data_IF_315523976011
#
_entry.id   IF_315523976011
#
_cell.length_a   1.000
_cell.length_b   1.000
_cell.length_c   1.000
_cell.angle_alpha   90.00
_cell.angle_beta   90.00
_cell.angle_gamma   90.00
#
_symmetry.space_group_name_H-M   'P 1'
#
loop_
_entity.id
_entity.type
_entity.pdbx_description
1 polymer ?
#
# COMPACT_ATOMS: atom_id res chain seq x y z
N UNK A 1 -3.53 -16.94 3.22
CA UNK A 1 -3.01 -15.34 2.98
C UNK A 1 -3.76 -14.98 4.43
N UNK A 2 -3.06 -14.29 5.09
CA UNK A 2 -4.10 -13.75 6.23
C UNK A 2 -3.25 -12.22 5.99
N UNK A 3 -4.53 -11.05 6.01
CA UNK A 3 -4.07 -9.65 5.89
C UNK A 3 -4.43 -9.20 6.94
N UNK A 4 -3.01 -8.46 7.71
CA UNK A 4 -3.58 -7.61 8.81
C UNK A 4 -3.55 -6.24 8.42
N UNK A 5 -4.74 -5.98 8.98
CA UNK A 5 -5.15 -4.67 8.73
C UNK A 5 -5.38 -3.58 10.57
N UNK A 6 -4.70 -4.02 11.26
CA UNK A 6 -4.54 -3.27 12.53
C UNK A 6 -3.38 -2.86 13.34
N UNK A 7 -3.46 -2.36 14.20
CA UNK A 7 -2.19 -1.58 15.14
C UNK A 7 -1.77 0.07 14.63
N UNK A 8 -3.14 0.56 13.89
CA UNK A 8 -2.77 1.84 14.10
C UNK A 8 -3.44 2.55 15.66
N UNK A 9 -4.21 1.54 16.64
CA UNK A 9 -4.61 2.06 18.23
C UNK A 9 -3.74 1.59 19.04
N UNK A 10 -2.38 0.53 18.52
CA UNK A 10 -1.38 0.45 19.70
C UNK A 10 -0.58 1.61 20.38
N UNK A 11 -0.38 0.87 21.42
CA UNK A 11 0.16 1.61 22.90
C UNK A 11 1.78 1.79 22.70
N UNK A 12 2.52 1.47 21.49
CA UNK A 12 3.84 1.68 21.42
C UNK A 12 4.60 0.67 20.25
N UNK A 13 5.78 1.14 19.74
CA UNK A 13 6.56 0.00 18.54
C UNK A 13 6.62 -1.14 19.58
N UNK A 14 7.17 -1.43 20.61
CA UNK A 14 7.60 -2.56 21.10
C UNK A 14 5.92 -3.35 21.31
N UNK A 15 5.61 -2.97 21.73
CA UNK A 15 3.92 -3.62 21.71
C UNK A 15 3.78 -4.30 19.86
N UNK A 16 3.83 -3.43 19.33
CA UNK A 16 3.09 -3.72 18.00
C UNK A 16 4.25 -4.79 17.50
N UNK A 17 5.59 -4.58 17.38
CA UNK A 17 6.53 -5.61 17.35
C UNK A 17 6.05 -7.33 18.04
N UNK A 18 5.77 -6.67 19.40
CA UNK A 18 5.58 -8.75 20.19
C UNK A 18 4.43 -8.82 19.10
N UNK A 19 3.83 -8.22 19.12
CA UNK A 19 2.32 -8.25 18.30
C UNK A 19 2.24 -9.31 16.73
N UNK A 20 3.14 -8.40 16.07
CA UNK A 20 4.10 -8.88 14.97
C UNK A 20 4.51 -10.18 14.54
N UNK A 21 5.43 -10.24 15.46
CA UNK A 21 6.26 -11.59 15.87
C UNK A 21 5.17 -12.47 16.24
N UNK A 22 4.35 -12.40 17.71
CA UNK A 22 3.27 -13.55 17.63
C UNK A 22 2.82 -14.23 16.42
N UNK A 23 1.88 -13.09 15.84
CA UNK A 23 0.90 -13.07 14.56
C UNK A 23 1.39 -14.15 13.57
N UNK A 24 3.02 -13.61 13.06
CA UNK A 24 3.68 -14.10 12.05
C UNK A 24 4.05 -15.86 12.16
N UNK A 25 4.05 -15.72 13.28
CA UNK A 25 4.70 -17.11 14.31
C UNK A 25 3.67 -17.84 14.08
N UNK A 26 2.43 -17.95 14.72
CA UNK A 26 0.52 -18.78 14.09
C UNK A 26 0.79 -18.71 12.79
N UNK A 27 0.57 -17.32 11.92
CA UNK A 27 0.74 -17.74 10.38
C UNK A 27 1.29 -18.30 9.72
N UNK A 28 2.69 -18.64 10.31
CA UNK A 28 3.46 -19.99 9.51
C UNK A 28 3.21 -21.18 9.84
N UNK A 29 2.88 -21.26 11.26
CA UNK A 29 2.76 -22.89 11.92
C UNK A 29 1.23 -23.12 11.25
N UNK A 30 0.07 -22.64 10.86
CA UNK A 30 -0.47 -22.73 10.32
C UNK A 30 -0.52 -22.86 8.29
N UNK A 31 0.81 -22.89 7.98
CA UNK A 31 1.35 -22.32 6.60
C UNK A 31 0.79 -21.64 6.04
N UNK A 32 0.41 -20.59 6.25
CA UNK A 32 -0.13 -19.46 5.76
C UNK A 32 1.26 -18.43 5.19
N UNK A 33 0.63 -17.76 3.87
CA UNK A 33 1.74 -15.97 3.96
C UNK A 33 0.78 -15.38 4.61
N UNK A 34 1.45 -14.19 5.37
CA UNK A 34 1.31 -12.87 5.93
C UNK A 34 1.49 -11.71 5.26
N UNK A 35 0.30 -10.43 4.88
CA UNK A 35 0.60 -9.79 4.32
C UNK A 35 0.52 -8.45 5.64
N UNK A 36 1.01 -7.29 5.82
CA UNK A 36 0.59 -6.62 6.64
C UNK A 36 0.63 -5.21 5.87
N UNK A 37 -0.53 -4.50 6.21
CA UNK A 37 -0.77 -2.80 6.22
C UNK A 37 0.22 -1.52 6.78
N UNK A 38 0.91 -1.01 6.09
CA UNK A 38 1.16 0.29 6.72
C UNK A 38 0.24 1.19 7.75
N UNK A 39 0.40 1.94 8.01
CA UNK A 39 -0.44 3.03 8.68
C UNK A 39 -0.29 4.19 8.14
N UNK A 40 -1.34 5.02 7.79
CA UNK A 40 -1.19 6.50 6.88
C UNK A 40 -0.51 7.49 8.46
N UNK A 41 0.91 7.80 7.63
CA UNK A 41 1.16 9.22 8.57
C UNK A 41 0.74 10.25 8.76
N UNK A 42 -0.69 10.86 9.00
CA UNK A 42 -1.12 12.33 8.54
C UNK A 42 -2.17 12.15 10.33
N UNK A 43 -2.62 13.47 9.96
CA UNK A 43 -3.38 13.91 11.61
C UNK A 43 -2.87 13.45 12.69
N UNK A 44 -3.39 13.18 13.45
CA UNK A 44 -3.53 13.03 15.10
C UNK A 44 -2.25 11.95 15.56
N UNK A 45 -1.98 11.44 14.57
CA UNK A 45 -1.31 9.57 14.57
C UNK A 45 -0.03 10.24 13.52
N UNK A 46 0.31 10.96 13.01
CA UNK A 46 1.83 11.42 12.40
C UNK A 46 2.96 10.85 12.83
N UNK A 47 3.08 11.31 13.89
CA UNK A 47 4.33 10.80 14.46
C UNK A 47 4.10 9.57 15.27
N UNK A 48 3.18 8.71 15.54
CA UNK A 48 3.21 7.60 15.82
C UNK A 48 3.51 6.45 14.72
N UNK A 49 2.79 7.06 13.61
CA UNK A 49 2.45 6.15 13.03
C UNK A 49 4.18 6.16 11.98
N UNK A 50 4.94 7.10 11.90
CA UNK A 50 6.20 7.45 11.69
C UNK A 50 7.06 6.57 12.43
N UNK A 51 6.89 5.86 13.69
CA UNK A 51 7.90 5.48 14.29
C UNK A 51 7.46 3.66 14.20
N UNK A 52 5.57 3.46 13.96
CA UNK A 52 5.33 1.89 13.69
C UNK A 52 5.45 1.39 12.49
N UNK A 53 5.75 2.38 11.42
CA UNK A 53 5.84 1.63 9.70
C UNK A 53 7.02 1.07 9.98
N UNK A 54 8.36 1.97 10.32
CA UNK A 54 9.04 0.83 10.05
C UNK A 54 9.56 -0.02 11.02
N UNK A 55 8.88 -0.15 12.11
CA UNK A 55 8.65 -1.33 12.63
C UNK A 55 7.75 -2.89 11.75
N UNK A 56 6.62 -1.98 11.00
CA UNK A 56 6.06 -3.23 10.67
C UNK A 56 7.16 -3.87 9.35
N UNK A 57 7.88 -2.66 8.75
CA UNK A 57 8.77 -2.92 7.66
C UNK A 57 9.68 -4.07 7.89
N UNK A 58 10.48 -3.63 9.27
CA UNK A 58 11.77 -4.40 9.97
C UNK A 58 10.70 -5.99 10.36
N UNK A 59 10.12 -5.85 10.39
CA UNK A 59 9.35 -7.41 11.28
C UNK A 59 8.61 -8.29 10.45
N UNK A 60 7.99 -7.69 9.30
CA UNK A 60 7.84 -8.41 7.72
C UNK A 60 8.82 -8.75 6.81
N UNK A 61 10.17 -7.64 7.05
CA UNK A 61 10.94 -8.76 6.36
C UNK A 61 11.79 -9.66 6.73
N UNK A 62 11.92 -9.87 8.51
CA UNK A 62 12.06 -11.22 9.20
C UNK A 62 11.34 -12.24 8.84
N UNK A 63 9.90 -11.82 9.10
CA UNK A 63 9.21 -13.06 8.74
C UNK A 63 8.86 -13.56 7.36
N UNK A 64 9.71 -13.02 6.41
CA UNK A 64 9.35 -13.70 5.16
C UNK A 64 8.21 -13.15 4.54
N UNK A 65 7.54 -12.07 5.34
CA UNK A 65 5.93 -11.70 4.67
C UNK A 65 5.67 -10.23 3.75
N UNK A 66 4.44 -9.97 3.24
CA UNK A 66 4.64 -9.02 2.39
C UNK A 66 4.39 -7.68 2.97
N UNK A 67 4.90 -6.48 2.35
CA UNK A 67 4.50 -5.18 3.16
C UNK A 67 2.83 -4.46 2.20
N UNK A 68 2.02 -4.34 2.61
CA UNK A 68 1.32 -3.74 2.02
C UNK A 68 1.53 -1.58 2.30
N UNK A 69 2.26 -1.02 1.22
CA UNK A 69 2.48 0.84 1.75
C UNK A 69 1.29 1.39 1.39
N UNK A 70 0.54 0.68 2.34
CA UNK A 70 -0.79 1.79 2.60
C UNK A 70 -0.46 3.37 2.78
N UNK A 71 0.36 3.55 3.72
CA UNK A 71 1.03 4.86 3.79
C UNK A 71 1.22 5.56 2.77
N UNK A 72 2.40 4.88 1.39
CA UNK A 72 3.00 5.71 0.68
C UNK A 72 1.29 5.75 -0.65
N UNK A 73 0.89 5.16 -0.43
CA UNK A 73 -0.77 5.34 -1.84
C UNK A 73 -1.36 6.28 -1.28
N UNK A 74 -2.06 6.22 0.19
CA UNK A 74 -2.94 7.10 0.79
C UNK A 74 -2.37 8.41 1.25
N UNK A 75 -0.73 9.05 1.14
CA UNK A 75 -0.42 10.09 1.52
C UNK A 75 -1.08 11.38 0.55
N UNK A 76 -1.34 11.07 -1.22
CA UNK A 76 -1.10 11.18 -1.95
C UNK A 76 -3.04 11.50 -1.98
N UNK A 77 -3.46 10.98 -1.67
CA UNK A 77 -4.97 10.73 -2.02
C UNK A 77 -5.76 11.16 -0.95
N UNK A 78 -5.91 13.38 0.00
CA UNK A 78 -6.26 13.32 0.93
C UNK A 78 -7.55 13.00 1.19
N UNK A 79 -8.21 13.52 -0.30
CA UNK A 79 -9.94 13.38 -0.47
C UNK A 79 -10.66 11.72 -0.16
N UNK A 80 -9.71 11.24 0.29
CA UNK A 80 -10.35 9.53 0.58
C UNK A 80 -10.44 9.51 2.06
N UNK A 81 -10.27 10.81 2.88
CA UNK A 81 -10.40 10.55 4.53
C UNK A 81 -11.42 11.90 4.44
N UNK A 82 -11.92 11.58 6.11
CA UNK A 82 -12.43 12.30 6.53
C UNK A 82 -11.68 13.60 7.36
N UNK A 83 -12.59 14.88 7.87
CA UNK A 83 -11.99 16.08 8.95
C UNK A 83 -10.59 15.74 9.47
N UNK A 84 -10.82 14.62 10.03
CA UNK A 84 -9.55 13.93 10.90
C UNK A 84 -8.36 13.45 10.44
N UNK A 85 -8.40 13.22 8.87
CA UNK A 85 -6.88 12.68 8.11
C UNK A 85 -6.63 11.35 8.48
N UNK A 86 -7.71 10.54 8.94
CA UNK A 86 -7.14 9.59 9.60
C UNK A 86 -8.24 8.26 8.99
N UNK A 87 -9.47 8.57 9.33
CA UNK A 87 -10.78 7.52 9.01
C UNK A 87 -10.94 8.08 7.44
N UNK A 88 -11.06 6.57 6.76
CA UNK A 88 -11.76 7.03 5.18
C UNK A 88 -12.84 7.51 5.46
N UNK A 89 -13.74 8.05 3.91
CA UNK A 89 -14.70 8.41 3.75
C UNK A 89 -14.96 7.19 2.75
N UNK A 90 -16.34 7.23 2.33
CA UNK A 90 -16.58 6.03 1.40
C UNK A 90 -15.78 5.79 0.24
N UNK A 91 -15.60 6.65 -0.24
CA UNK A 91 -14.63 6.72 -1.67
C UNK A 91 -13.26 6.17 -0.97
N UNK A 92 -12.80 6.58 -0.03
CA UNK A 92 -12.05 6.06 0.59
C UNK A 92 -11.67 4.62 1.09
N UNK A 93 -12.66 4.01 1.28
CA UNK A 93 -12.76 2.38 1.75
C UNK A 93 -12.66 1.64 0.25
N UNK A 94 -13.49 2.32 -0.75
CA UNK A 94 -13.26 1.69 -1.95
C UNK A 94 -12.35 1.59 -2.53
N UNK A 95 -11.11 2.70 -2.57
CA UNK A 95 -10.22 2.45 -3.22
C UNK A 95 -8.93 1.86 -2.19
N UNK A 96 -8.89 2.09 -0.85
CA UNK A 96 -8.41 1.32 0.27
C UNK A 96 -8.69 -0.32 -0.22
N UNK A 97 -10.16 -0.92 -0.37
CA UNK A 97 -10.10 -2.37 -1.01
C UNK A 97 -9.51 -2.54 -2.15
N UNK A 98 -9.59 -1.31 -3.49
CA UNK A 98 -9.46 -2.31 -4.64
C UNK A 98 -7.86 -2.22 -4.83
N UNK A 99 -7.14 -1.38 -3.89
CA UNK A 99 -5.37 -1.37 -4.24
C UNK A 99 -4.78 -2.77 -3.22
N UNK A 100 -5.78 -3.23 -1.98
CA UNK A 100 -5.78 -4.20 -1.17
C UNK A 100 -5.43 -5.60 -2.64
N UNK A 101 -6.51 -5.46 -3.00
CA UNK A 101 -6.97 -6.28 -4.16
C UNK A 101 -5.60 -6.67 -5.44
N UNK A 102 -5.34 -5.44 -6.06
CA UNK A 102 -4.04 -5.12 -6.72
C UNK A 102 -3.08 -5.97 -5.96
N UNK A 103 -2.87 -6.13 -4.53
CA UNK A 103 -1.75 -6.18 -3.97
C UNK A 103 -1.51 -7.89 -4.00
N UNK A 104 -2.97 -8.47 -3.57
CA UNK A 104 -2.81 -9.74 -3.70
C UNK A 104 -2.70 -10.17 -5.55
N UNK A 105 -3.46 -9.55 -6.14
CA UNK A 105 -3.01 -9.99 -7.54
C UNK A 105 -1.55 -10.14 -7.80
N UNK A 106 -1.08 -9.13 -7.33
CA UNK A 106 0.10 -9.19 -7.52
C UNK A 106 1.07 -10.32 -6.82
N UNK A 107 0.42 -10.50 -5.71
CA UNK A 107 1.28 -11.88 -4.62
C UNK A 107 0.91 -13.25 -5.44
N UNK A 108 -0.12 -13.43 -5.89
CA UNK A 108 -0.30 -14.64 -6.43
C UNK A 108 -0.40 -14.93 -7.55
N UNK A 109 0.62 -13.59 -8.31
CA UNK A 109 0.79 -13.86 -9.82
C UNK A 109 -0.34 -13.43 -10.98
N UNK A 110 -1.43 -12.81 -10.40
CA UNK A 110 -2.63 -12.66 -11.58
C UNK A 110 -2.77 -11.35 -11.27
N UNK A 111 -1.35 -10.36 -11.47
CA UNK A 111 -1.18 -8.95 -12.05
C UNK A 111 -1.56 -9.22 -13.75
N UNK A 112 -2.60 -8.24 -14.21
CA UNK A 112 -2.46 -8.14 -15.71
C UNK A 112 -1.27 -7.66 -15.76
N UNK A 113 -0.64 -7.62 -17.04
CA UNK A 113 0.44 -6.70 -17.26
C UNK A 113 -0.13 -5.39 -17.45
N UNK A 114 0.66 -3.93 -17.07
CA UNK A 114 0.24 -2.72 -17.60
C UNK A 114 0.57 -2.60 -18.79
N UNK A 115 -0.29 -2.16 -19.83
CA UNK A 115 -0.05 -1.68 -20.87
C UNK A 115 0.18 -0.50 -20.63
N UNK A 116 1.75 -0.18 -20.36
CA UNK A 116 2.15 0.93 -20.78
C UNK A 116 1.58 1.54 -22.14
N UNK A 117 1.11 2.07 -22.79
CA UNK A 117 0.94 3.09 -23.80
C UNK A 117 1.30 4.06 -24.28
N UNK A 118 2.77 3.49 -24.81
CA UNK A 118 3.53 4.32 -25.72
C UNK A 118 2.96 5.19 -26.73
N UNK A 119 3.06 6.46 -26.52
CA UNK A 119 2.43 7.19 -27.44
C UNK A 119 3.52 7.32 -28.33
N UNK A 120 3.43 6.78 -29.42
CA UNK A 120 4.33 6.90 -30.62
C UNK A 120 4.33 8.27 -31.30
N UNK A 121 4.66 9.84 -31.20
CA UNK A 121 4.57 10.65 -31.50
C UNK A 121 4.65 10.52 -32.77
N UNK A 122 3.98 10.44 -34.05
CA UNK A 122 4.27 10.41 -35.38
C UNK A 122 4.57 12.33 -36.03
N UNK A 123 5.73 12.28 -36.32
CA UNK A 123 5.84 13.32 -36.70
C UNK A 123 5.07 13.46 -37.84
N UNK A 124 4.17 14.35 -38.42
CA UNK A 124 3.95 14.83 -39.33
C UNK A 124 5.06 16.01 -40.49
N UNK A 125 4.79 15.12 -41.53
CA UNK A 125 5.80 15.90 -42.79
C UNK A 125 4.87 16.36 -43.73
N UNK A 126 5.37 17.32 -43.22
CA UNK A 126 4.07 19.30 -44.62
C UNK A 126 5.30 18.50 -45.87
N UNK A 127 4.75 18.50 -46.92
CA UNK A 127 5.08 18.64 -48.22
C UNK A 127 4.93 20.30 -48.68
N UNK A 128 6.21 20.39 -49.12
CA UNK A 128 6.36 21.79 -49.30
C UNK A 128 6.20 21.65 -51.29
N UNK A 129 5.05 22.71 -51.30
CA UNK A 129 4.77 23.39 -52.69
C UNK A 129 5.58 24.03 -53.16
N UNK A 130 6.04 23.69 -54.16
CA UNK A 130 7.61 24.15 -55.33
C UNK A 130 6.38 25.16 -56.24
N UNK A 131 6.59 26.55 -56.03
CA UNK A 131 5.69 27.23 -56.91
C UNK A 131 6.89 27.77 -58.24
N UNK A 132 6.18 27.45 -59.60
CA UNK A 132 6.76 27.92 -60.86
C UNK A 132 6.24 29.33 -61.22
#
# INVERSE_FOLDING_TARGET
>A
MVIIASGNNDTGPEYLRKAIRTIASQVKKQGASLMWITYRENGGVLFKNRTFNPVVKAEMKRAHGTVFDWNAISRRNKHWFTGDSVHMNGVGGYHFAINIKKALNVYFGQATPSTTTSTTTVATTTPSTIAE
#
